data_IF_146613127279
#
_entry.id   IF_146613127279
#
_cell.length_a   1.000
_cell.length_b   1.000
_cell.length_c   1.000
_cell.angle_alpha   90.00
_cell.angle_beta   90.00
_cell.angle_gamma   90.00
#
_symmetry.space_group_name_H-M   'P 1'
#
loop_
_entity.id
_entity.type
_entity.pdbx_description
1 polymer ?
#
# COMPACT_ATOMS: atom_id res chain seq x y z
N UNK A 1 -3.33 9.89 21.49
CA UNK A 1 -2.46 10.78 20.71
C UNK A 1 -0.75 9.73 20.42
N UNK A 2 0.02 9.70 19.61
CA UNK A 2 1.22 9.28 19.37
C UNK A 2 2.59 9.96 20.64
N UNK A 3 3.31 8.76 20.70
CA UNK A 3 4.04 9.26 22.12
C UNK A 3 5.52 8.87 21.35
N UNK A 4 6.30 9.73 20.23
CA UNK A 4 7.06 9.23 19.49
C UNK A 4 8.36 8.96 20.05
N UNK A 5 9.04 7.88 19.86
CA UNK A 5 10.45 7.98 20.48
C UNK A 5 11.50 8.68 19.52
N UNK A 6 12.71 9.26 19.82
CA UNK A 6 13.68 9.78 19.30
C UNK A 6 14.89 9.05 19.24
N UNK A 7 14.98 8.78 17.86
CA UNK A 7 16.28 8.23 17.73
C UNK A 7 17.37 8.73 16.56
N UNK A 8 18.59 8.79 16.87
CA UNK A 8 19.49 9.05 16.50
C UNK A 8 20.41 8.57 15.18
N UNK A 9 20.90 9.43 14.14
CA UNK A 9 21.11 9.08 12.82
C UNK A 9 22.76 8.56 13.00
N UNK A 10 23.18 7.65 12.46
CA UNK A 10 24.69 8.07 11.83
C UNK A 10 24.47 8.61 10.84
N UNK A 11 26.17 9.22 10.35
CA UNK A 11 26.25 10.31 8.87
C UNK A 11 25.96 9.38 7.71
N UNK A 12 26.20 7.80 7.89
CA UNK A 12 25.69 6.70 7.13
C UNK A 12 23.89 7.00 6.54
N UNK A 13 23.22 6.97 7.82
CA UNK A 13 21.80 6.96 8.24
C UNK A 13 21.28 8.70 7.71
N UNK A 14 21.87 9.29 7.90
CA UNK A 14 21.26 10.71 7.27
C UNK A 14 21.76 11.20 6.00
N UNK A 15 23.04 10.19 5.33
CA UNK A 15 23.01 10.35 3.70
C UNK A 15 21.65 9.70 2.93
N UNK A 16 21.03 8.67 3.75
CA UNK A 16 19.86 7.62 3.08
C UNK A 16 18.65 8.74 3.19
N UNK A 17 18.31 9.52 4.15
CA UNK A 17 17.72 10.28 4.55
C UNK A 17 17.86 11.59 3.49
N UNK A 18 18.86 12.15 3.04
CA UNK A 18 19.29 13.39 2.55
C UNK A 18 18.71 12.86 1.01
N UNK A 19 18.51 11.51 0.53
CA UNK A 19 18.54 11.09 -0.94
C UNK A 19 16.32 10.52 -0.85
N UNK A 20 16.06 10.94 -0.04
CA UNK A 20 14.82 10.43 0.49
C UNK A 20 14.21 9.02 -0.05
N UNK A 21 15.34 8.17 0.67
CA UNK A 21 15.61 6.51 0.99
C UNK A 21 14.42 6.15 1.84
N UNK A 22 13.63 5.37 1.51
CA UNK A 22 12.15 5.07 2.08
C UNK A 22 12.59 4.20 3.83
N UNK A 23 13.94 3.66 3.82
CA UNK A 23 14.11 2.44 4.46
C UNK A 23 15.73 2.72 5.47
N UNK A 24 15.34 2.65 6.54
CA UNK A 24 16.32 3.17 7.67
C UNK A 24 17.34 1.52 8.21
N UNK A 25 18.47 1.83 7.61
CA UNK A 25 18.90 0.23 8.16
C UNK A 25 19.04 0.49 10.08
N UNK A 26 19.02 -0.66 10.37
CA UNK A 26 19.47 -0.63 12.03
C UNK A 26 21.10 -0.35 12.05
N UNK A 27 22.11 -0.93 11.60
CA UNK A 27 23.01 -0.42 11.90
C UNK A 27 23.41 1.25 11.37
N UNK A 28 22.20 2.03 10.97
CA UNK A 28 22.84 3.12 10.85
C UNK A 28 21.66 4.36 11.84
N UNK A 29 21.06 3.62 12.52
CA UNK A 29 20.81 3.90 13.90
C UNK A 29 21.52 3.84 15.29
N UNK A 30 21.24 5.38 16.09
CA UNK A 30 22.11 5.00 17.49
C UNK A 30 21.34 5.08 18.46
N UNK A 31 21.31 4.50 19.28
CA UNK A 31 20.45 3.79 20.33
C UNK A 31 21.13 4.07 21.59
N UNK A 32 20.60 5.18 22.71
CA UNK A 32 20.60 4.57 23.59
C UNK A 32 20.57 3.49 24.57
N UNK A 33 21.36 3.42 25.71
CA UNK A 33 21.55 2.40 26.52
C UNK A 33 20.07 1.73 27.13
N UNK A 34 19.79 0.20 26.90
CA UNK A 34 18.47 -0.07 27.16
C UNK A 34 17.57 -0.17 25.72
N UNK A 35 17.97 1.57 24.79
CA UNK A 35 16.57 1.42 24.12
C UNK A 35 15.85 0.64 22.80
N UNK A 36 17.07 0.20 22.53
CA UNK A 36 16.59 -0.74 21.34
C UNK A 36 15.79 -1.96 22.01
N UNK A 37 15.71 -2.30 23.20
CA UNK A 37 15.25 -3.47 24.25
C UNK A 37 13.77 -2.80 24.51
N UNK A 38 13.55 -1.89 24.15
CA UNK A 38 12.49 -1.57 24.50
C UNK A 38 11.24 -1.42 23.55
N UNK A 39 12.08 -1.30 22.24
CA UNK A 39 11.47 -0.84 20.60
C UNK A 39 10.70 -1.93 20.50
N UNK A 40 9.27 -2.25 20.60
CA UNK A 40 8.44 -2.54 19.56
C UNK A 40 7.99 -2.23 17.97
N UNK A 41 7.89 -3.57 17.19
CA UNK A 41 6.79 -3.28 16.08
C UNK A 41 5.88 -1.66 15.82
N UNK A 42 6.13 -1.47 15.00
CA UNK A 42 4.30 -0.52 15.14
C UNK A 42 4.83 1.18 16.00
N UNK A 43 6.38 1.30 16.91
CA UNK A 43 6.66 2.30 17.68
C UNK A 43 7.02 3.43 16.63
N UNK A 44 6.25 4.63 16.82
CA UNK A 44 6.26 5.83 16.26
C UNK A 44 7.69 6.59 15.99
N UNK A 45 8.26 6.94 15.37
CA UNK A 45 10.11 7.12 15.31
C UNK A 45 10.20 8.55 14.96
N UNK A 46 10.94 9.47 15.45
CA UNK A 46 11.61 10.78 15.04
C UNK A 46 12.69 10.65 15.11
N UNK A 47 12.99 10.87 14.04
CA UNK A 47 14.99 10.52 13.37
C UNK A 47 15.32 11.83 13.74
N UNK A 48 16.70 12.04 14.63
CA UNK A 48 17.11 13.15 14.85
C UNK A 48 19.12 12.93 14.16
N UNK A 49 19.38 14.04 13.39
CA UNK A 49 20.70 14.19 13.18
C UNK A 49 21.49 15.45 13.40
N UNK A 50 22.31 15.63 14.15
CA UNK A 50 22.67 16.96 14.95
C UNK A 50 22.29 17.74 15.89
N UNK A 51 21.07 16.99 16.51
CA UNK A 51 19.71 17.74 17.37
C UNK A 51 18.83 18.04 16.66
N UNK A 52 19.13 18.35 15.08
CA UNK A 52 17.80 18.36 14.04
C UNK A 52 16.63 17.35 14.04
N UNK A 53 15.78 17.46 13.39
CA UNK A 53 14.55 16.93 13.35
C UNK A 53 14.68 16.42 11.86
N UNK A 54 14.68 15.41 11.14
CA UNK A 54 15.40 15.06 9.94
C UNK A 54 13.71 14.17 8.99
N UNK A 55 13.22 13.46 9.71
CA UNK A 55 11.62 12.85 9.44
C UNK A 55 11.11 12.13 10.73
N UNK A 56 10.02 11.36 10.27
CA UNK A 56 9.02 10.68 11.03
C UNK A 56 9.20 8.55 10.16
N UNK A 57 9.13 8.03 11.06
CA UNK A 57 8.90 6.67 10.47
C UNK A 57 8.51 5.90 11.75
N UNK A 58 8.03 4.87 11.28
CA UNK A 58 7.42 3.46 12.11
C UNK A 58 8.80 2.18 12.42
N UNK A 59 8.84 2.22 13.69
CA UNK A 59 9.99 0.87 14.31
C UNK A 59 9.47 -0.27 13.30
N UNK A 60 10.67 -1.40 12.86
CA UNK A 60 10.16 -2.77 12.84
C UNK A 60 11.29 -3.80 13.49
N UNK A 61 11.15 -4.10 14.76
CA UNK A 61 11.61 -4.93 15.51
C UNK A 61 12.35 -6.36 14.65
N UNK A 62 13.79 -6.39 14.95
CA UNK A 62 14.62 -7.65 14.51
C UNK A 62 14.08 -7.51 12.57
N UNK A 63 13.85 -6.41 12.30
CA UNK A 63 14.21 -6.42 10.77
C UNK A 63 15.70 -5.16 10.11
N UNK A 64 16.42 -5.81 9.44
CA UNK A 64 17.50 -5.19 8.41
C UNK A 64 17.46 -3.64 8.33
N UNK A 65 15.85 -3.45 8.32
CA UNK A 65 15.04 -2.04 7.91
C UNK A 65 14.59 -1.62 8.74
N UNK A 66 15.42 -1.26 9.92
CA UNK A 66 14.54 -0.80 11.60
C UNK A 66 13.55 0.14 11.04
N UNK A 67 13.52 1.29 10.58
CA UNK A 67 12.68 2.35 10.73
C UNK A 67 12.29 2.55 8.57
N UNK A 68 11.25 1.65 8.49
CA UNK A 68 10.58 2.70 7.22
C UNK A 68 9.75 4.47 7.45
N UNK A 69 10.23 5.15 6.57
CA UNK A 69 9.90 6.37 6.93
C UNK A 69 8.64 6.60 6.16
N UNK A 70 8.34 7.85 6.82
CA UNK A 70 6.70 8.04 6.67
C UNK A 70 6.86 9.64 6.03
N UNK A 71 7.65 10.89 6.45
CA UNK A 71 7.93 11.93 6.02
C UNK A 71 8.97 12.37 6.44
N UNK A 72 9.75 12.71 5.43
CA UNK A 72 10.93 13.77 5.77
C UNK A 72 11.30 15.18 6.17
N UNK A 73 12.13 15.64 6.74
CA UNK A 73 12.47 17.00 6.99
C UNK A 73 12.21 17.41 8.04
N UNK A 74 12.43 18.68 8.72
CA UNK A 74 12.64 19.34 9.99
C UNK A 74 10.90 19.54 10.61
N UNK A 75 10.01 19.45 9.51
CA UNK A 75 8.58 20.06 10.09
C UNK A 75 7.88 18.41 10.46
N UNK A 76 8.62 17.66 9.61
CA UNK A 76 7.85 16.40 9.79
C UNK A 76 7.32 15.92 11.49
N UNK A 77 6.59 16.09 11.79
CA UNK A 77 5.87 15.25 13.43
C UNK A 77 5.00 14.49 13.42
N UNK A 78 4.90 14.01 14.22
CA UNK A 78 3.59 13.21 14.30
C UNK A 78 2.50 13.80 14.86
N UNK A 79 2.51 14.97 15.27
CA UNK A 79 1.56 15.97 15.69
C UNK A 79 0.16 16.11 14.49
N UNK A 80 1.01 16.04 13.55
CA UNK A 80 0.60 16.27 12.19
C UNK A 80 0.62 15.11 11.38
N UNK A 81 0.45 14.04 11.93
CA UNK A 81 0.50 12.56 11.31
C UNK A 81 -1.04 12.35 10.26
N UNK A 82 -1.71 12.62 10.85
CA UNK A 82 -3.63 12.69 10.14
C UNK A 82 -3.43 13.81 8.63
N UNK A 83 -2.61 15.02 8.43
CA UNK A 83 -2.74 15.63 7.52
C UNK A 83 -1.92 15.32 6.80
N UNK A 84 -0.36 14.84 7.00
CA UNK A 84 0.15 14.16 6.06
C UNK A 84 0.02 12.87 5.42
N UNK A 85 -0.48 11.90 6.03
CA UNK A 85 -1.29 10.82 5.44
C UNK A 85 -2.35 11.42 4.46
N UNK A 86 -3.74 12.45 4.79
CA UNK A 86 -4.44 12.87 4.12
C UNK A 86 -3.67 13.36 2.50
N UNK A 87 -2.73 14.05 2.81
CA UNK A 87 -2.24 14.66 1.61
C UNK A 87 -1.66 13.51 0.79
N UNK A 88 -0.95 12.58 1.24
CA UNK A 88 -0.18 11.48 0.52
C UNK A 88 -1.19 10.89 -0.35
N UNK A 89 -2.53 10.30 0.39
CA UNK A 89 -3.38 9.75 -0.15
C UNK A 89 -4.23 10.61 -1.17
N UNK A 90 -4.15 12.20 -1.08
CA UNK A 90 -5.17 12.81 -2.21
C UNK A 90 -3.80 12.83 -3.16
N UNK A 91 -2.51 13.31 -2.91
CA UNK A 91 -1.07 13.08 -3.92
C UNK A 91 -1.42 11.59 -4.62
N UNK A 92 -1.40 10.79 -4.16
CA UNK A 92 -1.79 9.39 -4.99
C UNK A 92 -3.00 9.70 -6.23
N UNK A 93 -4.16 10.15 -5.49
CA UNK A 93 -5.29 9.71 -6.29
C UNK A 93 -5.54 10.99 -7.53
N UNK A 94 -4.81 12.10 -7.35
CA UNK A 94 -3.85 12.90 -8.32
C UNK A 94 -3.45 12.40 -9.19
N UNK A 95 -2.59 11.76 -8.66
CA UNK A 95 -1.29 10.43 -9.98
C UNK A 95 -1.97 9.81 -10.67
N UNK A 96 -2.86 9.20 -10.06
CA UNK A 96 -3.98 8.00 -10.82
C UNK A 96 -4.90 8.76 -11.72
N UNK A 97 -5.67 9.52 -10.92
CA UNK A 97 -6.23 10.55 -12.28
C UNK A 97 -5.47 11.33 -13.46
N UNK A 98 -4.28 11.28 -13.46
CA UNK A 98 -3.20 12.24 -14.10
C UNK A 98 -3.01 10.58 -15.49
N UNK A 99 -3.03 9.49 -14.57
CA UNK A 99 -2.26 8.31 -15.59
C UNK A 99 -3.78 7.94 -16.26
N UNK A 100 -5.10 8.29 -15.93
CA UNK A 100 -5.99 7.76 -16.31
C UNK A 100 -6.73 6.32 -16.02
N UNK A 101 -6.73 6.03 -14.50
CA UNK A 101 -6.47 5.33 -13.96
C UNK A 101 -8.43 5.09 -14.00
N UNK A 102 -8.73 3.48 -14.18
CA UNK A 102 -10.23 3.53 -14.75
C UNK A 102 -11.18 3.00 -12.85
N UNK A 103 -12.20 2.50 -13.19
CA UNK A 103 -13.02 2.15 -11.88
C UNK A 103 -11.85 1.38 -11.30
N UNK A 104 -11.13 0.47 -12.16
CA UNK A 104 -10.49 -0.52 -11.34
C UNK A 104 -8.96 -0.83 -11.63
N UNK A 105 -8.40 0.16 -10.52
CA UNK A 105 -7.01 0.25 -10.58
C UNK A 105 -6.62 0.02 -9.20
N UNK A 106 -5.20 0.37 -8.84
CA UNK A 106 -4.65 0.41 -7.67
C UNK A 106 -4.33 2.05 -7.60
N UNK A 107 -5.42 2.51 -6.58
CA UNK A 107 -5.05 4.20 -6.13
C UNK A 107 -3.74 3.82 -5.34
N UNK A 108 -3.11 2.97 -4.32
CA UNK A 108 -2.28 3.88 -3.36
C UNK A 108 -1.41 2.31 -3.38
N UNK A 109 0.12 2.85 -3.52
CA UNK A 109 0.97 1.58 -3.19
C UNK A 109 2.06 1.94 -2.27
N UNK A 110 1.74 1.59 -1.08
CA UNK A 110 2.93 1.36 0.19
C UNK A 110 3.88 2.81 -0.03
N UNK A 111 5.34 2.49 -0.53
CA UNK A 111 6.47 2.90 -0.35
C UNK A 111 6.43 3.84 -1.46
N UNK A 112 5.96 3.60 -2.54
CA UNK A 112 5.84 4.31 -3.18
C UNK A 112 5.13 5.66 -3.52
N UNK A 113 4.27 5.69 -2.93
CA UNK A 113 2.93 7.18 -2.65
C UNK A 113 3.36 7.30 -1.13
N UNK A 114 4.31 6.83 -0.60
CA UNK A 114 4.98 6.85 0.67
C UNK A 114 4.01 6.90 2.04
N UNK A 115 3.49 5.30 2.60
CA UNK A 115 3.15 5.22 3.74
C UNK A 115 3.32 3.28 3.26
N UNK A 116 4.42 3.35 3.94
CA UNK A 116 5.06 1.87 3.52
C UNK A 116 4.10 0.76 4.62
N UNK A 117 3.70 -0.08 3.81
CA UNK A 117 2.84 -1.21 3.78
C UNK A 117 1.49 -1.02 3.88
N UNK A 118 0.86 0.08 2.99
CA UNK A 118 -0.58 0.22 2.75
C UNK A 118 -0.60 0.33 0.95
N UNK A 119 -1.63 -0.43 0.95
CA UNK A 119 -2.43 -0.50 -0.40
C UNK A 119 -3.44 -0.46 -0.87
N UNK A 120 -4.23 0.05 -1.38
CA UNK A 120 -5.43 0.46 -1.56
C UNK A 120 -5.58 0.56 -3.13
N UNK A 121 -6.60 -0.57 -3.28
CA UNK A 121 -7.25 -0.95 -5.09
C UNK A 121 -8.81 -0.55 -5.04
N UNK A 122 -9.02 -0.11 -6.09
CA UNK A 122 -10.66 0.18 -6.23
C UNK A 122 -10.95 -0.60 -7.51
N UNK A 123 -12.55 -1.43 -6.92
CA UNK A 123 -12.82 -2.20 -7.99
C UNK A 123 -14.83 -1.68 -8.03
N UNK A 124 -14.54 -0.87 -9.09
CA UNK A 124 -15.89 0.03 -9.13
C UNK A 124 -16.34 0.77 -8.18
N UNK A 125 -17.52 0.49 -7.22
CA UNK A 125 -17.95 0.93 -5.91
C UNK A 125 -17.31 0.28 -4.85
N UNK A 126 -16.22 -0.61 -4.78
CA UNK A 126 -15.61 -1.19 -3.74
C UNK A 126 -14.18 -0.97 -3.18
N UNK A 127 -13.88 -0.35 -3.01
CA UNK A 127 -12.30 -0.11 -1.88
C UNK A 127 -11.68 -0.90 -1.30
N UNK A 128 -10.83 -1.61 -1.58
CA UNK A 128 -9.67 -2.30 -0.71
C UNK A 128 -9.18 -2.03 0.53
N UNK A 129 -8.85 -1.47 1.53
CA UNK A 129 -7.54 -1.13 1.96
C UNK A 129 -6.57 -2.39 2.39
N UNK A 130 -5.33 -2.90 2.02
CA UNK A 130 -4.33 -3.74 2.56
C UNK A 130 -3.60 -3.07 3.52
N UNK A 131 -3.46 -3.73 4.42
CA UNK A 131 -2.45 -3.37 5.70
C UNK A 131 -1.29 -4.70 5.18
N UNK A 132 -0.28 -4.30 4.70
CA UNK A 132 0.25 -5.57 4.15
C UNK A 132 1.97 -6.11 5.82
N UNK A 133 2.25 -5.19 6.15
CA UNK A 133 2.67 -5.62 7.57
C UNK A 133 2.22 -5.41 8.97
N UNK A 134 2.47 -5.72 10.07
CA UNK A 134 2.19 -4.86 11.32
C UNK A 134 2.31 -3.51 11.82
N UNK A 135 3.55 -3.39 11.13
CA UNK A 135 4.26 -1.72 11.75
C UNK A 135 2.88 -0.89 11.36
N UNK A 136 2.26 -0.95 10.16
CA UNK A 136 1.11 0.02 9.45
C UNK A 136 -0.26 0.27 10.44
N UNK A 137 -0.09 -0.80 11.14
CA UNK A 137 -1.43 -0.99 12.07
C UNK A 137 -1.40 0.09 13.16
N UNK A 138 -0.79 1.16 13.38
CA UNK A 138 -0.48 1.59 14.52
C UNK A 138 -1.30 3.12 13.35
N UNK A 139 -1.57 3.26 11.88
CA UNK A 139 -2.01 4.43 11.46
C UNK A 139 -3.45 3.91 11.28
N UNK A 140 -4.09 2.59 11.55
CA UNK A 140 -5.03 2.07 11.04
C UNK A 140 -6.45 2.88 10.90
N UNK A 141 -6.58 3.61 12.06
CA UNK A 141 -7.74 3.58 12.68
C UNK A 141 -7.96 5.35 12.11
N UNK A 142 -6.54 6.24 11.78
CA UNK A 142 -6.73 7.10 11.13
C UNK A 142 -7.03 6.84 9.47
N UNK A 143 -5.66 5.97 8.90
CA UNK A 143 -6.72 5.89 7.44
C UNK A 143 -7.55 5.90 6.84
N UNK A 144 -8.28 4.45 7.85
CA UNK A 144 -9.88 3.96 7.68
C UNK A 144 -10.91 5.26 7.69
N UNK A 145 -10.68 6.05 8.87
CA UNK A 145 -11.34 7.36 8.81
C UNK A 145 -11.38 8.10 7.52
N UNK A 146 -10.16 8.63 7.31
CA UNK A 146 -9.54 9.33 5.77
C UNK A 146 -10.64 8.27 4.59
N UNK A 147 -10.48 6.85 4.55
CA UNK A 147 -10.93 6.21 3.64
C UNK A 147 -12.59 6.56 3.45
N UNK A 148 -12.84 6.25 5.07
CA UNK A 148 -14.32 6.55 5.15
C UNK A 148 -15.03 7.78 4.56
N UNK A 149 -14.06 9.44 4.70
CA UNK A 149 -14.42 10.20 4.56
C UNK A 149 -14.61 10.25 3.03
N UNK A 150 -13.39 9.85 2.53
CA UNK A 150 -13.20 10.11 0.78
C UNK A 150 -13.73 9.31 0.45
N UNK A 151 -14.04 8.25 0.21
CA UNK A 151 -15.04 7.41 -0.59
C UNK A 151 -16.25 7.11 0.36
N UNK A 152 -17.30 8.28 0.78
CA UNK A 152 -18.39 8.31 1.21
C UNK A 152 -19.54 7.23 0.62
N UNK A 153 -19.47 7.23 -0.68
CA UNK A 153 -20.61 6.62 -1.44
C UNK A 153 -20.35 5.05 -1.63
N UNK A 154 -18.75 4.78 -1.59
CA UNK A 154 -17.94 3.81 -1.60
C UNK A 154 -18.79 1.91 -0.14
N UNK A 155 -18.49 1.47 -0.85
CA UNK A 155 -18.10 -0.10 0.21
C UNK A 155 -16.47 0.07 0.12
N UNK A 156 -16.31 -0.62 1.82
CA UNK A 156 -14.94 -0.61 2.12
C UNK A 156 -14.40 -1.86 2.68
N UNK A 157 -13.64 -2.56 2.42
CA UNK A 157 -13.17 -3.61 2.94
C UNK A 157 -11.49 -3.33 2.95
N UNK A 158 -11.22 -3.87 4.68
CA UNK A 158 -9.66 -3.65 5.13
C UNK A 158 -9.01 -5.34 5.22
N UNK A 159 -7.90 -5.53 4.97
CA UNK A 159 -7.24 -7.05 4.65
C UNK A 159 -5.84 -6.72 5.42
N UNK A 160 -6.04 -7.72 6.36
CA UNK A 160 -4.75 -7.58 7.59
C UNK A 160 -3.88 -8.47 6.85
N UNK A 161 -2.50 -8.23 7.52
CA UNK A 161 -1.77 -8.87 7.84
C UNK A 161 -1.76 -10.32 8.02
N UNK A 162 -2.06 -9.97 9.12
CA UNK A 162 -2.38 -11.78 9.39
C UNK A 162 -3.64 -12.41 8.48
N UNK A 163 -4.36 -11.88 7.44
CA UNK A 163 -5.17 -12.31 6.76
C UNK A 163 -6.56 -12.15 7.39
N UNK A 164 -6.88 -11.06 8.24
CA UNK A 164 -7.97 -11.20 8.90
C UNK A 164 -8.80 -9.96 7.58
N UNK A 165 -10.02 -10.04 7.20
CA UNK A 165 -10.58 -9.73 6.21
C UNK A 165 -12.26 -9.11 7.10
N UNK A 166 -12.23 -7.53 6.99
CA UNK A 166 -13.32 -7.07 7.72
C UNK A 166 -13.90 -5.88 6.65
N UNK A 167 -15.33 -5.65 6.85
CA UNK A 167 -16.11 -4.41 6.29
C UNK A 167 -15.79 -3.48 6.64
N UNK A 168 -15.38 -2.28 6.92
CA UNK A 168 -15.18 -1.45 7.45
C UNK A 168 -16.40 -0.16 6.91
N UNK A 169 -17.05 0.05 5.96
CA UNK A 169 -18.17 0.52 5.50
C UNK A 169 -19.08 -0.41 4.45
N UNK A 170 -20.51 -0.23 4.60
CA UNK A 170 -21.37 -0.86 3.34
C UNK A 170 -21.07 -2.32 3.08
N UNK A 171 -21.56 -2.75 3.81
CA UNK A 171 -21.53 -4.13 3.77
C UNK A 171 -22.49 -4.38 1.80
N UNK A 172 -21.44 -5.26 0.71
CA UNK A 172 -22.44 -5.64 -0.04
C UNK A 172 -22.17 -7.33 -0.45
N UNK A 173 -23.00 -7.86 -1.70
CA UNK A 173 -23.18 -9.02 -1.85
C UNK A 173 -21.68 -9.17 -2.83
N UNK A 174 -21.18 -10.52 -2.39
CA UNK A 174 -19.88 -10.95 -2.82
C UNK A 174 -20.52 -12.15 -3.78
N UNK A 175 -19.46 -12.26 -4.91
CA UNK A 175 -18.45 -11.35 -5.68
C UNK A 175 -19.22 -10.17 -6.34
N UNK A 176 -18.53 -9.34 -6.75
CA UNK A 176 -18.94 -8.02 -7.27
C UNK A 176 -18.54 -8.36 -8.54
N UNK A 177 -19.09 -8.06 -10.07
CA UNK A 177 -18.72 -7.94 -11.68
C UNK A 177 -17.65 -6.70 -11.56
N UNK A 178 -16.76 -6.87 -12.31
CA UNK A 178 -16.02 -5.72 -12.22
C UNK A 178 -15.87 -5.74 -14.21
N UNK A 179 -15.34 -5.18 -14.51
CA UNK A 179 -15.48 -4.70 -16.09
C UNK A 179 -14.20 -4.68 -16.73
N UNK A 180 -13.33 -4.95 -17.13
CA UNK A 180 -11.73 -4.36 -17.40
C UNK A 180 -11.32 -4.91 -19.32
N UNK A 181 -10.93 -3.93 -20.01
CA UNK A 181 -10.82 -4.30 -21.10
C UNK A 181 -11.86 -5.02 -21.95
N UNK A 182 -13.15 -4.75 -21.83
CA UNK A 182 -14.48 -5.48 -21.85
C UNK A 182 -14.11 -6.88 -22.02
N UNK A 183 -14.05 -7.22 -21.01
CA UNK A 183 -14.02 -8.50 -19.90
C UNK A 183 -14.33 -8.67 -18.68
N UNK A 184 -15.13 -9.47 -18.52
CA UNK A 184 -16.20 -9.15 -17.10
C UNK A 184 -15.22 -10.45 -16.24
N UNK A 185 -15.13 -9.85 -14.88
CA UNK A 185 -14.45 -10.51 -13.89
C UNK A 185 -15.37 -10.52 -13.08
N UNK A 186 -15.25 -11.68 -12.06
CA UNK A 186 -15.95 -12.13 -10.81
C UNK A 186 -14.83 -11.78 -9.53
N UNK A 187 -15.15 -10.89 -8.70
CA UNK A 187 -13.97 -10.66 -8.06
C UNK A 187 -14.10 -10.62 -6.15
N UNK A 188 -13.72 -11.59 -5.50
CA UNK A 188 -13.91 -11.29 -4.04
C UNK A 188 -12.79 -11.37 -3.36
N UNK A 189 -12.90 -10.05 -2.88
CA UNK A 189 -11.50 -9.39 -1.52
C UNK A 189 -11.38 -10.53 -1.10
N UNK A 190 -12.48 -11.09 -0.35
CA UNK A 190 -12.50 -11.93 1.24
C UNK A 190 -12.15 -13.48 0.77
N UNK A 191 -12.22 -14.09 -0.41
CA UNK A 191 -11.72 -15.19 -0.45
C UNK A 191 -10.43 -14.95 -1.92
N UNK A 192 -9.98 -13.93 -2.22
CA UNK A 192 -9.30 -13.95 -3.34
C UNK A 192 -7.73 -13.77 -2.61
N UNK A 193 -6.72 -13.73 -3.51
CA UNK A 193 -5.62 -13.40 -3.83
C UNK A 193 -5.28 -12.12 -3.60
N UNK A 194 -4.43 -11.28 -2.61
CA UNK A 194 -4.04 -9.86 -2.56
C UNK A 194 -5.48 -9.38 -2.32
N UNK A 195 -5.65 -8.50 -2.74
CA UNK A 195 -7.18 -7.41 -2.63
C UNK A 195 -8.04 -8.40 -3.62
N UNK A 196 -7.82 -9.06 -4.14
CA UNK A 196 -9.12 -9.95 -5.00
C UNK A 196 -8.83 -10.09 -6.14
N UNK A 197 -7.68 -9.20 -6.69
CA UNK A 197 -7.08 -9.84 -8.33
C UNK A 197 -6.54 -9.15 -8.44
N UNK A 198 -4.78 -9.17 -9.54
CA UNK A 198 -4.02 -8.95 -9.68
C UNK A 198 -4.24 -8.09 -10.89
N UNK A 199 -4.28 -6.75 -10.38
CA UNK A 199 -4.69 -5.36 -10.66
C UNK A 199 -3.13 -5.47 -12.14
N UNK A 200 -1.92 -5.70 -11.52
CA UNK A 200 -0.59 -5.02 -12.21
C UNK A 200 -0.71 -6.01 -13.13
N UNK A 201 -1.15 -7.02 -13.53
CA UNK A 201 -1.03 -7.88 -14.66
C UNK A 201 -2.07 -7.16 -15.42
N UNK A 202 -2.39 -6.28 -15.57
CA UNK A 202 -3.65 -5.92 -16.81
C UNK A 202 -2.53 -5.51 -18.24
N UNK A 203 -1.70 -4.89 -17.90
CA UNK A 203 -0.70 -4.46 -18.83
C UNK A 203 -0.28 -5.43 -19.76
N UNK A 204 0.09 -6.79 -18.97
CA UNK A 204 0.98 -7.83 -19.25
C UNK A 204 0.18 -8.29 -20.09
N UNK A 205 -1.48 -8.77 -19.67
CA UNK A 205 -2.58 -9.10 -20.60
C UNK A 205 -2.71 -8.84 -21.93
N UNK A 206 -2.98 -7.69 -21.58
CA UNK A 206 -3.03 -6.58 -22.82
C UNK A 206 -1.66 -6.98 -24.38
N UNK A 207 -0.39 -7.14 -23.58
CA UNK A 207 0.77 -7.28 -24.57
C UNK A 207 0.62 -8.86 -25.00
N UNK A 208 0.26 -9.70 -23.90
CA UNK A 208 0.63 -10.84 -24.52
C UNK A 208 -0.70 -10.98 -25.54
N UNK A 209 -1.84 -10.90 -25.62
CA UNK A 209 -2.59 -10.51 -26.34
C UNK A 209 -2.61 -9.98 -27.40
N UNK A 210 -1.47 -9.67 -28.06
CA UNK A 210 -1.31 -8.89 -29.00
C UNK A 210 -0.79 -9.93 -30.19
N UNK A 211 0.30 -10.82 -29.55
CA UNK A 211 0.91 -11.95 -30.43
C UNK A 211 -0.02 -13.23 -30.36
N UNK A 212 -1.47 -13.19 -29.97
CA UNK A 212 -2.58 -14.50 -30.15
C UNK A 212 -2.73 -13.92 -31.24
N UNK A 213 -2.59 -14.98 -32.02
CA UNK A 213 -4.13 -15.23 -33.07
C UNK A 213 -4.88 -15.90 -33.31
N UNK A 214 -6.02 -15.69 -33.86
CA UNK A 214 -7.28 -16.52 -34.04
C UNK A 214 -6.76 -18.37 -34.47
N UNK A 215 -7.28 -18.93 -33.57
CA UNK A 215 -7.20 -20.59 -33.76
C UNK A 215 -5.54 -20.82 -33.39
N UNK A 216 -5.05 -20.11 -32.34
CA UNK A 216 -4.15 -20.69 -31.23
C UNK A 216 -4.54 -21.26 -30.61
N UNK A 217 -3.90 -22.32 -30.24
CA UNK A 217 -3.42 -22.93 -28.98
C UNK A 217 -2.95 -22.32 -27.76
N UNK A 218 -3.66 -22.02 -26.72
CA UNK A 218 -2.66 -21.30 -26.06
C UNK A 218 -3.08 -22.22 -24.00
N UNK A 219 -2.17 -22.63 -23.79
CA UNK A 219 -1.88 -23.14 -22.39
C UNK A 219 -1.66 -22.15 -21.20
N UNK A 220 -2.78 -21.87 -20.47
CA UNK A 220 -2.49 -20.95 -19.22
C UNK A 220 -2.29 -21.49 -18.04
N UNK A 221 -1.26 -21.63 -17.70
CA UNK A 221 -0.58 -22.59 -16.40
C UNK A 221 -0.30 -21.26 -15.20
N UNK A 222 -1.25 -22.23 -13.90
CA UNK A 222 -1.09 -21.25 -12.94
C UNK A 222 -2.02 -19.78 -12.90
N UNK A 223 -3.61 -20.72 -13.85
CA UNK A 223 -4.26 -19.22 -14.66
C UNK A 223 -4.84 -18.51 -12.97
N UNK A 224 -4.72 -18.92 -11.82
CA UNK A 224 -5.77 -18.20 -10.78
C UNK A 224 -6.85 -18.16 -11.49
N UNK A 225 -7.40 -16.76 -11.72
CA UNK A 225 -9.25 -16.50 -12.28
C UNK A 225 -8.91 -16.77 -13.82
N UNK A 226 -8.13 -17.24 -14.38
CA UNK A 226 -7.63 -17.17 -15.93
C UNK A 226 -7.74 -16.09 -16.84
N UNK A 227 -7.55 -14.97 -16.14
CA UNK A 227 -7.46 -13.53 -16.59
C UNK A 227 -7.04 -13.70 -18.04
N UNK A 228 -5.90 -14.57 -18.53
CA UNK A 228 -4.86 -14.33 -19.22
C UNK A 228 -5.66 -14.98 -20.48
N UNK A 229 -6.21 -16.53 -20.23
CA UNK A 229 -7.01 -17.43 -21.09
C UNK A 229 -8.42 -16.29 -21.76
N UNK A 230 -8.33 -15.67 -20.71
CA UNK A 230 -10.25 -14.92 -21.21
C UNK A 230 -9.54 -13.90 -22.30
N UNK A 231 -8.06 -13.00 -22.22
CA UNK A 231 -7.82 -12.61 -23.38
C UNK A 231 -7.30 -13.20 -24.41
N UNK A 232 -6.77 -14.00 -24.17
CA UNK A 232 -6.97 -15.48 -25.53
C UNK A 232 -8.09 -15.58 -26.38
N UNK A 233 -9.03 -15.87 -25.65
CA UNK A 233 -10.50 -15.89 -26.03
C UNK A 233 -10.86 -14.88 -26.64
N UNK A 234 -10.95 -13.46 -26.37
CA UNK A 234 -11.51 -12.41 -26.74
C UNK A 234 -10.47 -12.39 -28.66
N UNK A 235 -9.39 -12.67 -28.38
CA UNK A 235 -8.62 -12.90 -30.23
C UNK A 235 -9.06 -14.12 -30.45
N UNK A 236 -10.00 -15.28 -30.33
CA UNK A 236 -10.23 -16.03 -31.02
C UNK A 236 -9.47 -17.16 -31.05
N UNK A 237 -7.81 -17.58 -29.59
CA UNK A 237 -7.41 -18.56 -30.06
C UNK A 237 -8.42 -19.84 -29.09
#
# INVERSE_FOLDING_TARGET
MFTPIKLKLTDRGYKTIKYHHPWIYQKSLIFSKNQNKKLKTGAAIELEYNNLNVGIGIYFENSLYAVKMIEFGEYAKWSEIKNIITKKINDALKYRKFLSCDNNCRLFFSEADGLPGLIIDRYENLIVAQYSNTGILILKDIINEILKSKFSEFSIIEILENGNKNWIKNEITLPICVEMDNIKFLINPLSGQKTGFYLDQRANRNFIAEYIKPQMAVLDAFAYTGAFALYALKKQA
#
